data_IF_884260490094
#
_entry.id   IF_884260490094
#
_cell.length_a   1.000
_cell.length_b   1.000
_cell.length_c   1.000
_cell.angle_alpha   90.00
_cell.angle_beta   90.00
_cell.angle_gamma   90.00
#
_symmetry.space_group_name_H-M   'P 1'
#
loop_
_entity.id
_entity.type
_entity.pdbx_description
1 polymer ?
#
# COMPACT_ATOMS: atom_id res chain seq x y z
N UNK A 1 7.52 10.59 2.93
CA UNK A 1 8.16 11.63 2.40
C UNK A 1 7.54 11.60 1.50
N UNK A 2 7.38 13.29 0.66
CA UNK A 2 5.98 13.06 -0.59
C UNK A 2 7.28 13.46 -1.70
N UNK A 3 7.44 13.46 -3.13
CA UNK A 3 8.04 13.73 -4.37
C UNK A 3 7.06 14.02 -5.30
N UNK A 4 6.85 15.06 -5.97
CA UNK A 4 6.59 15.73 -7.01
C UNK A 4 7.02 15.42 -8.17
N UNK A 5 6.52 14.34 -9.01
CA UNK A 5 7.11 14.54 -10.69
C UNK A 5 6.16 14.92 -11.73
N UNK A 6 6.71 15.45 -12.98
CA UNK A 6 5.53 16.46 -13.88
C UNK A 6 6.16 15.50 -15.31
N UNK A 7 5.30 14.73 -15.89
CA UNK A 7 5.63 13.99 -16.87
C UNK A 7 4.02 14.16 -18.10
N UNK A 8 5.15 14.80 -19.45
CA UNK A 8 3.83 14.84 -20.12
C UNK A 8 2.72 16.24 -19.73
N UNK A 9 3.03 16.46 -18.75
CA UNK A 9 1.78 18.29 -18.35
C UNK A 9 0.93 16.99 -17.13
N UNK A 10 1.53 15.81 -17.06
CA UNK A 10 0.85 15.40 -15.87
C UNK A 10 1.68 15.25 -14.52
N UNK A 11 1.25 16.18 -13.38
CA UNK A 11 1.57 16.04 -12.05
C UNK A 11 1.57 14.87 -11.07
N UNK A 12 2.25 13.59 -10.85
CA UNK A 12 2.06 12.82 -10.05
C UNK A 12 2.30 13.30 -8.53
N UNK A 13 2.30 12.84 -7.74
CA UNK A 13 2.58 12.80 -6.23
C UNK A 13 2.80 11.49 -5.80
N UNK A 14 3.53 11.19 -5.35
CA UNK A 14 4.54 9.79 -4.73
C UNK A 14 4.81 10.03 -3.47
N UNK A 15 4.33 9.33 -2.72
CA UNK A 15 4.71 8.91 -0.99
C UNK A 15 5.26 8.24 -1.08
N UNK A 16 6.35 8.14 -0.41
CA UNK A 16 7.13 6.81 0.58
C UNK A 16 6.78 6.88 1.99
N UNK A 17 5.71 5.45 1.94
CA UNK A 17 5.70 5.40 3.34
C UNK A 17 6.30 4.33 4.24
N UNK A 18 7.12 3.72 5.55
CA UNK A 18 7.23 3.02 6.30
C UNK A 18 6.79 2.92 7.80
N UNK A 19 6.14 2.38 7.49
CA UNK A 19 5.06 2.14 8.90
C UNK A 19 6.05 1.15 9.61
N UNK A 20 5.65 1.72 11.43
CA UNK A 20 6.59 0.88 12.07
C UNK A 20 6.24 -0.68 12.44
N UNK A 21 7.56 -1.69 12.71
CA UNK A 21 7.02 -2.96 12.74
C UNK A 21 6.04 -3.14 14.55
N UNK A 22 5.39 -4.04 14.59
CA UNK A 22 4.02 -4.10 15.38
C UNK A 22 4.29 -4.31 16.98
N UNK A 23 5.97 -4.67 17.12
CA UNK A 23 6.27 -4.81 18.36
C UNK A 23 7.00 -3.26 19.07
N UNK A 24 6.67 -2.24 17.98
CA UNK A 24 6.91 -0.76 18.17
C UNK A 24 5.89 -0.16 18.71
N UNK A 25 6.16 0.99 20.02
CA UNK A 25 5.48 1.92 20.72
C UNK A 25 3.91 2.61 19.85
N UNK A 26 2.88 2.32 20.16
CA UNK A 26 1.86 2.42 19.86
C UNK A 26 1.41 3.98 19.39
N UNK A 27 2.12 5.22 19.72
CA UNK A 27 2.07 6.22 20.09
C UNK A 27 2.87 6.38 18.24
N UNK A 28 4.29 5.94 18.03
CA UNK A 28 4.23 5.96 16.75
C UNK A 28 3.71 5.09 15.50
N UNK A 29 3.30 4.20 15.51
CA UNK A 29 1.91 3.82 14.97
C UNK A 29 0.97 4.33 14.62
N UNK A 30 0.33 5.21 15.83
CA UNK A 30 -0.92 6.58 15.41
C UNK A 30 -0.24 7.97 14.92
N UNK A 31 0.85 7.91 15.01
CA UNK A 31 1.65 9.17 14.22
C UNK A 31 2.08 9.05 12.93
N UNK A 32 2.26 7.65 12.81
CA UNK A 32 2.11 7.24 11.12
C UNK A 32 1.23 7.69 10.41
N UNK A 33 -0.28 7.04 10.99
CA UNK A 33 -0.88 7.33 10.12
C UNK A 33 -1.58 8.85 10.12
N UNK A 34 -1.20 8.99 11.17
CA UNK A 34 -1.53 11.04 10.92
C UNK A 34 -0.74 11.75 10.22
N UNK A 35 0.45 11.11 10.00
CA UNK A 35 1.13 12.04 8.71
C UNK A 35 1.37 11.75 7.61
N UNK A 36 0.39 10.74 7.57
CA UNK A 36 0.08 9.82 6.04
C UNK A 36 -1.13 10.50 5.96
N UNK A 37 -2.16 10.59 6.38
CA UNK A 37 -3.81 11.06 6.33
C UNK A 37 -3.33 12.41 6.12
N UNK A 38 -2.62 13.23 6.59
CA UNK A 38 -2.36 15.04 6.26
C UNK A 38 -1.62 15.25 5.11
N UNK A 39 -0.38 13.90 4.87
CA UNK A 39 0.10 14.18 3.37
C UNK A 39 -0.38 14.17 2.57
N UNK A 40 -1.62 13.18 2.48
CA UNK A 40 -2.66 12.64 1.12
C UNK A 40 -3.85 13.41 0.96
N UNK A 41 -4.08 14.19 2.27
CA UNK A 41 -4.76 15.80 2.33
C UNK A 41 -4.65 16.98 1.95
N UNK A 42 -3.07 16.82 1.67
CA UNK A 42 -2.32 17.73 1.21
C UNK A 42 -2.43 17.94 -0.07
N UNK A 43 -2.59 16.44 -0.83
CA UNK A 43 -2.24 16.27 -2.23
C UNK A 43 -3.50 16.85 -3.11
N UNK A 44 -3.40 17.71 -3.89
CA UNK A 44 -4.55 18.25 -4.84
C UNK A 44 -4.96 17.07 -6.04
N UNK A 45 -6.81 17.06 -5.72
CA UNK A 45 -7.77 16.37 -6.56
C UNK A 45 -7.15 16.24 -8.04
N UNK A 46 -6.60 17.06 -8.35
CA UNK A 46 -6.03 17.27 -10.20
C UNK A 46 -4.56 16.44 -9.92
N UNK A 47 -4.23 16.21 -9.35
CA UNK A 47 -2.67 15.47 -8.79
C UNK A 47 -2.73 13.58 -9.41
N UNK A 48 -2.29 12.99 -9.82
CA UNK A 48 -2.19 11.57 -9.21
C UNK A 48 -1.19 11.25 -8.15
N UNK A 49 -2.13 10.28 -8.03
CA UNK A 49 -1.36 10.16 -6.24
C UNK A 49 -1.06 8.52 -6.49
N UNK A 50 0.28 8.11 -6.02
CA UNK A 50 0.97 6.88 -5.83
C UNK A 50 1.48 7.20 -4.04
N UNK A 51 1.00 5.59 -3.46
CA UNK A 51 1.74 5.46 -2.01
C UNK A 51 2.64 4.22 -1.83
N UNK A 52 3.88 4.13 -1.98
CA UNK A 52 4.33 3.03 -2.22
C UNK A 52 5.39 2.56 -0.62
N UNK A 53 5.93 1.38 -0.71
CA UNK A 53 6.74 0.82 0.20
C UNK A 53 6.10 -0.01 0.65
N UNK A 54 6.36 -0.07 2.62
CA UNK A 54 6.58 -0.93 3.58
C UNK A 54 5.29 -0.33 4.61
N UNK A 55 4.14 -0.87 4.67
CA UNK A 55 2.97 -1.09 5.74
C UNK A 55 3.15 -1.89 6.64
N UNK A 56 3.95 -2.94 6.53
CA UNK A 56 3.91 -4.11 7.76
C UNK A 56 2.51 -4.87 8.28
N UNK A 57 1.87 -4.55 6.67
CA UNK A 57 0.47 -5.02 7.40
C UNK A 57 -0.29 -6.01 6.38
N UNK A 58 -0.35 -7.39 6.81
CA UNK A 58 -0.95 -8.18 5.93
C UNK A 58 -2.68 -8.05 5.81
N UNK A 59 -2.94 -7.64 4.27
CA UNK A 59 -4.11 -7.86 4.13
C UNK A 59 -5.01 -9.45 4.12
N UNK A 60 -4.82 -10.52 4.23
CA UNK A 60 -5.16 -11.59 4.14
C UNK A 60 -5.99 -12.04 3.24
N UNK A 61 -6.02 -13.33 2.80
CA UNK A 61 -7.04 -14.02 1.82
C UNK A 61 -8.44 -13.88 1.63
N UNK A 62 -9.28 -13.67 2.86
CA UNK A 62 -10.76 -13.25 2.99
C UNK A 62 -11.00 -12.65 3.57
N UNK A 63 -11.67 -11.53 2.66
CA UNK A 63 -12.25 -10.04 3.08
C UNK A 63 -13.95 -10.56 3.40
N UNK A 64 -14.30 -10.19 4.62
CA UNK A 64 -15.36 -10.45 4.90
C UNK A 64 -15.98 -8.60 5.12
N UNK A 65 -16.34 -8.34 3.74
CA UNK A 65 -16.94 -7.05 3.66
C UNK A 65 -15.85 -6.02 3.37
N UNK A 66 -14.85 -6.32 2.53
CA UNK A 66 -13.74 -5.30 1.86
C UNK A 66 -13.79 -6.12 0.27
N UNK A 67 -14.76 -5.62 -0.74
CA UNK A 67 -15.63 -6.49 -1.89
C UNK A 67 -14.25 -5.79 -2.86
N UNK A 68 -13.53 -4.90 -3.01
CA UNK A 68 -12.14 -4.67 -3.58
C UNK A 68 -10.72 -4.69 -3.47
N UNK A 69 -10.35 -5.92 -2.32
CA UNK A 69 -9.17 -5.90 -2.03
C UNK A 69 -9.00 -7.34 -1.47
N UNK A 70 -7.71 -8.16 -2.07
CA UNK A 70 -8.15 -9.69 -1.94
C UNK A 70 -6.60 -9.77 -1.87
N UNK A 71 -5.95 -9.87 -0.42
CA UNK A 71 -4.94 -10.35 0.30
C UNK A 71 -4.64 -12.02 -0.21
N UNK A 72 -3.15 -12.49 -0.71
CA UNK A 72 -3.42 -13.84 -0.90
C UNK A 72 -2.33 -14.56 0.31
N UNK A 73 -1.88 -13.67 1.23
CA UNK A 73 -1.22 -14.14 2.02
C UNK A 73 -1.69 -14.38 3.64
N UNK A 74 -2.18 -15.38 3.99
CA UNK A 74 -2.18 -15.37 6.15
C UNK A 74 -3.44 -14.78 5.87
N UNK A 75 -3.13 -14.80 7.56
CA UNK A 75 -4.03 -14.26 8.27
C UNK A 75 -3.93 -12.65 8.68
N UNK A 76 -4.98 -11.55 8.73
CA UNK A 76 -5.15 -9.96 8.48
C UNK A 76 -4.76 -9.83 10.31
N UNK A 77 -3.47 -8.99 9.96
CA UNK A 77 -2.91 -8.02 11.08
C UNK A 77 -3.99 -6.74 11.19
N UNK A 78 -3.27 -6.37 12.68
CA UNK A 78 -4.16 -5.17 12.96
C UNK A 78 -3.27 -4.23 11.84
N UNK A 79 -1.99 -3.86 11.47
CA UNK A 79 -1.42 -3.46 9.90
C UNK A 79 -2.31 -3.31 9.13
N UNK A 80 -2.75 -4.52 8.63
CA UNK A 80 -3.02 -4.54 7.39
C UNK A 80 -4.84 -3.77 7.16
N UNK A 81 -5.59 -4.29 8.48
CA UNK A 81 -6.59 -3.65 9.08
C UNK A 81 -7.00 -1.93 8.42
N UNK A 82 -5.73 -1.56 9.50
CA UNK A 82 -5.48 -0.03 9.35
C UNK A 82 -4.83 0.29 7.83
N UNK A 83 -4.71 -0.26 7.17
CA UNK A 83 -4.45 -0.57 5.53
C UNK A 83 -5.31 -0.54 5.05
N UNK A 84 -6.19 -1.03 4.56
CA UNK A 84 -7.42 -1.05 4.38
C UNK A 84 -8.48 -0.06 4.62
N UNK A 85 -8.84 0.15 5.71
CA UNK A 85 -9.36 1.09 6.45
C UNK A 85 -8.74 2.84 5.76
N UNK A 86 -7.94 3.37 6.04
CA UNK A 86 -7.10 4.23 5.41
C UNK A 86 -7.13 4.23 3.63
N UNK A 87 -7.15 2.91 2.94
CA UNK A 87 -7.67 2.66 1.68
C UNK A 87 -8.88 3.19 1.02
N UNK A 88 -9.88 2.30 2.37
CA UNK A 88 -11.61 2.74 1.74
C UNK A 88 -11.42 4.58 1.86
N UNK A 89 -10.95 5.20 3.21
CA UNK A 89 -11.00 6.44 3.68
C UNK A 89 -10.33 7.74 2.42
N UNK A 90 -9.48 6.85 2.01
CA UNK A 90 -9.44 7.88 0.47
C UNK A 90 -9.62 7.42 -0.96
N UNK A 91 -9.92 6.36 -0.76
CA UNK A 91 -10.62 5.81 -2.26
C UNK A 91 -9.70 5.39 -3.17
N UNK A 92 -8.59 4.42 -2.44
CA UNK A 92 -7.23 3.73 -3.05
C UNK A 92 -7.56 2.34 -2.91
N UNK A 93 -6.69 2.25 -4.09
CA UNK A 93 -6.82 0.52 -4.65
C UNK A 93 -5.27 0.07 -4.48
N UNK A 94 -5.09 -0.93 -4.00
CA UNK A 94 -3.85 -1.79 -4.08
C UNK A 94 -3.55 -2.14 -4.97
N UNK A 95 -2.55 -1.90 -5.74
CA UNK A 95 -2.66 -2.00 -7.56
C UNK A 95 -1.53 -3.77 -7.15
N UNK A 96 -0.78 -3.52 -6.31
CA UNK A 96 -0.37 -4.95 -6.51
C UNK A 96 -1.57 -6.69 -6.03
N UNK A 97 -2.86 -6.17 -5.94
CA UNK A 97 -3.80 -6.95 -5.39
C UNK A 97 -4.74 -7.37 -6.76
N UNK A 98 -4.42 -5.97 -7.95
CA UNK A 98 -5.42 -6.08 -8.93
C UNK A 98 -4.85 -7.16 -10.05
N UNK A 99 -3.28 -7.44 -9.96
CA UNK A 99 -3.06 -8.44 -10.57
C UNK A 99 -2.87 -9.39 -10.77
N UNK A 100 -3.22 -10.91 -11.37
CA UNK A 100 -3.10 -12.43 -11.10
C UNK A 100 -1.40 -12.57 -11.22
N UNK A 101 -0.86 -12.50 -10.29
CA UNK A 101 1.02 -13.27 -10.09
C UNK A 101 0.42 -14.37 -9.06
N UNK A 102 2.33 -15.61 -9.79
CA UNK A 102 2.41 -15.93 -8.58
C UNK A 102 2.36 -15.80 -7.78
N UNK A 103 2.66 -16.93 -6.27
CA UNK A 103 2.98 -16.07 -4.90
C UNK A 103 4.06 -16.05 -4.73
N UNK A 104 4.87 -16.58 -5.35
CA UNK A 104 6.60 -16.25 -5.73
C UNK A 104 7.08 -14.97 -5.81
N UNK A 105 5.96 -14.38 -6.81
CA UNK A 105 5.95 -12.72 -7.19
C UNK A 105 5.39 -12.32 -6.45
N UNK A 106 4.66 -12.83 -5.67
CA UNK A 106 4.23 -11.32 -4.54
C UNK A 106 4.55 -11.66 -2.98
N UNK A 107 6.12 -12.10 -3.23
CA UNK A 107 6.86 -11.81 -1.61
C UNK A 107 7.56 -10.81 -1.75
N UNK A 108 7.15 -9.73 -0.36
CA UNK A 108 8.21 -8.70 -0.45
C UNK A 108 9.02 -8.71 0.73
N UNK A 109 8.49 -9.28 1.42
CA UNK A 109 9.42 -9.73 2.34
C UNK A 109 9.10 -11.73 2.81
N UNK A 110 10.68 -12.02 3.13
CA UNK A 110 11.00 -13.70 3.37
C UNK A 110 11.90 -13.60 4.63
N UNK A 111 11.68 -14.36 5.61
CA UNK A 111 12.51 -14.73 6.35
C UNK A 111 12.71 -16.40 6.31
N UNK A 112 13.38 -16.86 7.22
CA UNK A 112 13.12 -18.83 7.15
C UNK A 112 12.43 -19.15 7.40
N UNK A 113 11.17 -18.53 8.05
CA UNK A 113 10.43 -19.58 8.30
C UNK A 113 8.63 -19.10 8.18
N UNK A 114 8.84 -17.56 7.26
CA UNK A 114 7.84 -17.04 6.39
C UNK A 114 7.91 -16.13 5.14
N UNK A 115 7.63 -16.28 4.09
CA UNK A 115 7.03 -15.76 3.01
C UNK A 115 6.15 -14.74 3.02
N UNK A 116 5.74 -13.14 3.31
CA UNK A 116 4.84 -12.37 3.98
C UNK A 116 4.53 -11.32 2.50
N UNK A 117 3.68 -10.59 2.12
CA UNK A 117 3.87 -9.42 1.22
C UNK A 117 3.15 -8.13 2.66
N UNK A 118 3.92 -7.37 2.71
CA UNK A 118 4.13 -6.01 3.33
C UNK A 118 4.30 -4.50 2.80
N UNK A 119 4.64 -4.85 1.70
CA UNK A 119 5.12 -3.45 0.47
C UNK A 119 4.30 -3.93 -0.55
N UNK A 120 3.23 -1.99 -0.46
CA UNK A 120 2.03 -2.15 -1.29
C UNK A 120 2.35 -1.01 -1.89
N UNK A 121 1.71 -0.63 -3.05
CA UNK A 121 1.55 0.31 -3.86
C UNK A 121 -0.08 0.51 -4.02
N UNK A 122 -0.34 1.96 -3.62
CA UNK A 122 -1.91 2.31 -3.36
C UNK A 122 -1.87 3.27 -4.28
N UNK A 123 -2.75 3.91 -5.07
CA UNK A 123 -3.32 4.68 -6.20
C UNK A 123 -4.86 4.87 -5.84
N UNK A 124 -4.79 5.99 -6.27
CA UNK A 124 -5.91 6.31 -6.88
C UNK A 124 -7.25 5.05 -7.07
N UNK A 125 -8.54 5.19 -7.17
CA UNK A 125 -9.41 4.17 -7.66
C UNK A 125 -9.45 4.85 -9.36
N UNK A 126 -9.17 6.39 -9.07
CA UNK A 126 -9.49 6.92 -10.84
C UNK A 126 -8.29 6.70 -11.30
N UNK A 127 -7.24 6.79 -10.62
CA UNK A 127 -5.71 6.44 -11.39
C UNK A 127 -5.08 4.97 -11.69
N UNK A 128 -5.72 3.78 -10.71
CA UNK A 128 -5.53 2.75 -11.80
C UNK A 128 -5.20 2.69 -12.65
N UNK A 129 -6.20 2.74 -13.94
CA UNK A 129 -5.54 2.86 -15.30
C UNK A 129 -4.25 3.11 -15.47
N UNK A 130 -3.49 3.78 -14.97
CA UNK A 130 -2.26 4.40 -15.05
C UNK A 130 -1.36 3.18 -14.58
N UNK A 131 -1.49 2.33 -13.76
CA UNK A 131 -0.95 1.29 -13.14
C UNK A 131 -1.49 -0.16 -14.52
N UNK A 132 -0.77 -0.84 -15.42
CA UNK A 132 -0.50 -1.31 -16.34
C UNK A 132 0.03 -2.91 -15.88
N UNK A 133 1.14 -2.65 -15.03
CA UNK A 133 1.24 -3.79 -13.99
C UNK A 133 2.41 -3.61 -12.56
N UNK A 134 2.14 -4.49 -11.41
CA UNK A 134 2.73 -4.02 -10.53
C UNK A 134 3.64 -5.76 -9.65
N UNK A 135 5.22 -5.67 -9.95
CA UNK A 135 6.11 -6.59 -9.79
C UNK A 135 6.66 -6.43 -8.83
N UNK A 136 6.83 -7.59 -8.06
CA UNK A 136 8.36 -7.78 -6.85
C UNK A 136 9.16 -7.53 -7.57
N UNK A 137 10.41 -6.82 -7.16
CA UNK A 137 12.01 -7.22 -7.88
C UNK A 137 12.62 -7.93 -6.65
N UNK A 138 12.58 -8.64 -6.84
CA UNK A 138 13.93 -9.52 -5.64
C UNK A 138 14.94 -9.32 -5.81
N UNK A 139 15.44 -8.93 -4.12
CA UNK A 139 16.96 -8.31 -4.11
C UNK A 139 17.60 -9.64 -4.50
N UNK A 140 19.14 -9.17 -5.15
CA UNK A 140 19.63 -10.75 -5.31
C UNK A 140 20.81 -11.16 -4.17
#
# INVERSE_FOLDING_TARGET
MVIKLVVGGLTLSVISAYRPQADLDEELKKHFWEDLDAAVRGIPHNEKLFIGRNFNGHIGEMSRGYDDVHGRFSFRNEGGTSLLDFAIAFYLVAANLCFQKREDHLVTFQNIVAKTQIDYLLCKKSDNVLCTDCEVIPSE
#
